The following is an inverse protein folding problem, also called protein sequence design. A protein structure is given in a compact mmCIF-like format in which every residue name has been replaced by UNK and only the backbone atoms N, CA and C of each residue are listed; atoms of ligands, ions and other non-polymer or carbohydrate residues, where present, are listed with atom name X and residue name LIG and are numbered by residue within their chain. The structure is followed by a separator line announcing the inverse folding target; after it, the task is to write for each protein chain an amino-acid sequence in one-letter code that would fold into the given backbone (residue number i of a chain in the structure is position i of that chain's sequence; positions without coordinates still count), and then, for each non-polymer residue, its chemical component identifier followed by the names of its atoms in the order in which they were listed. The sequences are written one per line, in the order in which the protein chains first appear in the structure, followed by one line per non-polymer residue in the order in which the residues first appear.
data_IF_060375879939
#
_entry.id   IF_060375879939
#
_cell.length_a   1.000
_cell.length_b   1.000
_cell.length_c   1.000
_cell.angle_alpha   90.00
_cell.angle_beta   90.00
_cell.angle_gamma   90.00
#
_symmetry.space_group_name_H-M   'P 1'
#
loop_
_entity.id
_entity.type
_entity.pdbx_description
1 polymer ?
#
# COMPACT_ATOMS: atom_id res chain seq x y z
N UNK A 1 -25.32 13.97 -20.39
CA UNK A 1 -24.54 12.45 -20.25
C UNK A 1 -23.23 12.12 -20.33
N UNK A 2 -22.47 12.96 -19.05
CA UNK A 2 -20.82 12.73 -18.35
C UNK A 2 -20.78 13.10 -16.99
N UNK A 3 -21.80 12.96 -16.56
CA UNK A 3 -21.73 13.29 -15.11
C UNK A 3 -22.02 12.09 -14.45
N UNK A 4 -22.56 10.66 -14.85
CA UNK A 4 -21.87 9.34 -14.25
C UNK A 4 -20.47 8.66 -14.30
N UNK A 5 -19.60 9.49 -15.17
CA UNK A 5 -18.58 9.32 -15.39
C UNK A 5 -17.32 9.18 -13.70
N UNK A 6 -17.93 9.70 -12.68
CA UNK A 6 -16.97 9.47 -11.83
C UNK A 6 -17.28 8.08 -11.18
N UNK A 7 -16.57 7.28 -9.87
CA UNK A 7 -16.26 6.77 -9.71
C UNK A 7 -17.08 7.02 -8.16
N UNK A 8 -18.06 6.27 -7.52
CA UNK A 8 -18.69 6.41 -6.21
C UNK A 8 -17.19 6.43 -5.07
N UNK A 9 -18.02 7.01 -4.26
CA UNK A 9 -16.82 7.09 -2.81
C UNK A 9 -16.32 5.49 -2.91
N UNK A 10 -17.01 4.48 -2.42
CA UNK A 10 -16.45 3.15 -2.20
C UNK A 10 -15.39 2.76 -3.84
N UNK A 11 -16.10 2.78 -4.41
CA UNK A 11 -15.27 2.70 -5.86
C UNK A 11 -14.09 3.26 -6.28
N UNK A 12 -13.82 4.61 -5.91
CA UNK A 12 -12.79 5.82 -5.34
C UNK A 12 -11.90 4.78 -4.56
N UNK A 13 -12.27 4.57 -2.90
CA UNK A 13 -11.60 4.46 -2.11
C UNK A 13 -11.17 2.53 -2.89
N UNK A 14 -11.73 1.93 -2.86
CA UNK A 14 -11.55 0.39 -3.11
C UNK A 14 -10.16 0.53 -4.47
N UNK A 15 -10.21 1.72 -5.52
CA UNK A 15 -9.06 1.65 -6.35
C UNK A 15 -7.69 2.89 -5.78
N UNK A 16 -8.46 3.84 -4.97
CA UNK A 16 -6.99 4.29 -4.37
C UNK A 16 -6.35 3.68 -3.43
N UNK A 17 -7.05 3.25 -2.66
CA UNK A 17 -5.84 1.88 -1.57
C UNK A 17 -4.94 0.88 -2.34
N UNK A 18 -4.61 0.55 -3.42
CA UNK A 18 -4.04 -0.08 -3.73
C UNK A 18 -2.69 0.67 -4.24
N UNK A 19 -3.21 1.90 -5.29
CA UNK A 19 -2.15 2.89 -5.66
C UNK A 19 -1.24 4.04 -4.42
N UNK A 20 -1.82 4.05 -3.23
CA UNK A 20 -1.22 4.13 -2.43
C UNK A 20 -0.17 3.32 -1.36
N UNK A 21 -0.72 2.54 -1.63
CA UNK A 21 0.04 1.43 -1.20
C UNK A 21 1.34 0.93 -1.89
N UNK A 22 1.64 1.31 -3.44
CA UNK A 22 2.17 1.68 -4.29
C UNK A 22 3.11 2.90 -4.34
N UNK A 23 2.72 4.06 -3.79
CA UNK A 23 3.39 5.34 -3.20
C UNK A 23 4.14 5.00 -2.06
N UNK A 24 3.73 4.53 -1.10
CA UNK A 24 4.25 4.02 0.39
C UNK A 24 5.67 2.81 -0.23
N UNK A 25 5.66 1.93 -1.37
CA UNK A 25 6.53 1.26 -2.04
C UNK A 25 6.08 -0.55 -1.44
N UNK A 26 4.97 -0.77 -1.04
CA UNK A 26 4.42 -1.70 -1.21
C UNK A 26 3.84 -2.75 -2.71
N UNK A 27 4.33 -3.82 -2.34
CA UNK A 27 4.19 -5.26 -3.62
C UNK A 27 2.48 -5.49 -3.93
N UNK A 28 2.60 -6.04 -4.91
CA UNK A 28 1.29 -6.74 -4.46
C UNK A 28 1.33 -7.68 -3.32
N UNK A 29 0.26 -8.00 -2.87
CA UNK A 29 -0.29 -9.13 -1.72
C UNK A 29 -0.86 -10.69 -3.00
N UNK A 30 -0.26 -11.57 -2.85
CA UNK A 30 -1.27 -12.77 -2.90
C UNK A 30 -2.60 -13.47 -2.09
N UNK A 31 -2.64 -12.45 -1.25
CA UNK A 31 -3.70 -12.79 0.10
C UNK A 31 -5.32 -11.59 -0.67
N UNK A 32 -6.07 -12.56 -0.93
CA UNK A 32 -7.36 -11.78 -1.22
C UNK A 32 -7.86 -10.77 -0.05
N UNK A 33 -7.84 -10.99 1.02
CA UNK A 33 -8.01 -9.86 2.53
C UNK A 33 -7.31 -8.94 2.47
N UNK A 34 -5.93 -8.17 1.61
CA UNK A 34 -5.07 -7.41 1.57
C UNK A 34 -5.67 -6.54 0.85
N UNK A 35 -5.43 -4.81 1.21
CA UNK A 35 -5.66 -4.00 -0.09
C UNK A 35 -4.55 -3.79 -0.96
N UNK A 36 -3.30 -4.65 -0.96
CA UNK A 36 -2.71 -5.13 -1.88
C UNK A 36 -2.91 -6.42 -3.02
N UNK A 37 -4.33 -6.82 -2.74
CA UNK A 37 -4.05 -7.91 -3.46
C UNK A 37 -4.91 -7.26 -5.16
N UNK A 38 -4.05 -7.78 -6.08
CA UNK A 38 -4.23 -7.52 -7.24
C UNK A 38 -5.80 -7.15 -8.01
N UNK A 39 -7.08 -8.16 -7.30
CA UNK A 39 -8.36 -7.75 -7.61
C UNK A 39 -8.86 -6.96 -6.86
N UNK A 40 -9.03 -5.51 -6.86
CA UNK A 40 -9.97 -4.77 -6.15
C UNK A 40 -11.17 -5.00 -5.46
N UNK A 41 -10.91 -5.39 -4.20
CA UNK A 41 -12.38 -6.07 -3.63
C UNK A 41 -12.02 -6.03 -2.22
N UNK A 42 -10.89 -5.01 -1.49
CA UNK A 42 -11.35 -5.01 -0.14
C UNK A 42 -10.94 -3.21 0.24
N UNK A 43 -11.86 -2.86 0.83
CA UNK A 43 -12.01 -1.04 1.55
C UNK A 43 -11.46 -1.36 2.83
N UNK A 44 -11.06 -2.30 4.00
CA UNK A 44 -10.81 -2.28 5.16
C UNK A 44 -9.06 -2.50 5.22
N UNK A 45 -8.35 -1.81 6.09
CA UNK A 45 -7.07 -2.36 6.10
C UNK A 45 -7.05 -3.25 7.06
N UNK A 46 -6.07 -4.54 6.70
CA UNK A 46 -6.24 -5.46 7.64
C UNK A 46 -4.70 -5.53 8.21
N UNK A 47 -4.74 -6.02 9.53
CA UNK A 47 -2.72 -6.09 10.76
C UNK A 47 -1.51 -6.06 9.69
N UNK A 48 -2.26 -6.63 8.71
CA UNK A 48 -0.87 -7.50 7.84
C UNK A 48 -0.81 -6.34 7.10
N UNK A 49 -2.01 -5.16 6.08
CA UNK A 49 -1.65 -4.07 5.17
C UNK A 49 -0.63 -3.19 5.99
N UNK A 50 -0.98 -2.42 7.54
CA UNK A 50 -0.43 -1.71 8.11
C UNK A 50 0.92 -1.84 8.73
N UNK A 51 1.16 -3.63 9.34
CA UNK A 51 2.99 -3.63 9.06
C UNK A 51 3.53 -3.76 8.44
N UNK A 52 2.93 -4.38 6.67
CA UNK A 52 4.19 -4.23 5.68
C UNK A 52 3.90 -2.31 5.60
N UNK A 53 2.93 -1.65 5.57
CA UNK A 53 3.31 -0.52 5.39
C UNK A 53 4.25 0.44 6.18
N UNK A 54 4.55 -0.12 8.05
CA UNK A 54 5.51 0.29 8.50
C UNK A 54 7.07 -0.11 8.04
N UNK A 55 7.00 -1.06 7.84
CA UNK A 55 8.64 -1.80 7.26
C UNK A 55 9.46 -1.00 6.70
N UNK A 56 9.07 -0.40 5.77
CA UNK A 56 9.85 0.43 4.81
C UNK A 56 10.30 2.05 5.87
N UNK A 57 9.31 2.38 6.49
CA UNK A 57 9.81 3.24 7.03
C UNK A 57 10.88 2.73 8.70
N UNK A 58 10.26 1.84 9.14
CA UNK A 58 11.67 1.17 10.13
C UNK A 58 13.22 1.28 9.89
N UNK A 59 13.61 1.38 9.07
CA UNK A 59 14.71 1.43 8.78
C UNK A 59 15.44 2.99 8.40
N UNK A 60 16.76 3.53 9.38
CA UNK A 60 17.00 4.69 9.35
C UNK A 60 17.32 5.47 7.92
N UNK A 61 16.97 6.12 7.35
CA UNK A 61 17.43 6.55 6.11
C UNK A 61 18.72 6.87 5.80
N UNK A 62 19.43 6.19 5.01
CA UNK A 62 20.73 6.59 4.39
C UNK A 62 21.67 5.21 4.15
N UNK A 63 22.83 5.12 3.52
CA UNK A 63 23.23 4.00 2.97
C UNK A 63 23.70 3.20 4.40
N UNK A 64 23.81 1.75 4.60
CA UNK A 64 24.38 1.39 5.34
C UNK A 64 25.80 1.22 5.44
N UNK A 65 26.39 1.92 6.17
CA UNK A 65 27.86 2.35 6.37
C UNK A 65 28.14 0.92 7.31
N UNK A 66 28.88 0.15 6.68
CA UNK A 66 29.90 -0.73 7.59
C UNK A 66 30.40 0.48 8.62
N UNK A 67 30.48 -0.48 9.83
CA UNK A 67 31.16 0.07 11.16
C UNK A 67 32.73 0.38 10.41
N UNK A 68 33.24 1.80 10.25
CA UNK A 68 34.85 1.71 10.22
C UNK A 68 35.70 0.45 11.10
N UNK A 69 36.03 -0.01 10.85
CA UNK A 69 37.12 -0.50 11.86
C UNK A 69 37.77 0.45 12.51
N UNK A 70 38.63 0.29 13.83
CA UNK A 70 39.52 1.33 14.41
C UNK A 70 40.87 1.25 13.49
#
# INVERSE_FOLDING_TARGET
MWEDLWLGPEETRSVALPEFGHALGLPHSGRPSDIMFPTVSVLRLSDRDRSSAQLPYAIPPGALREPRPP
#
